data_IF_696666702416
#
_entry.id   IF_696666702416
#
_cell.length_a   1.000
_cell.length_b   1.000
_cell.length_c   1.000
_cell.angle_alpha   90.00
_cell.angle_beta   90.00
_cell.angle_gamma   90.00
#
_symmetry.space_group_name_H-M   'P 1'
#
loop_
_entity.id
_entity.type
_entity.pdbx_description
1 polymer ?
#
# COMPACT_ATOMS: atom_id res chain seq x y z
N UNK A 1 14.81 -18.06 29.03
CA UNK A 1 14.38 -18.49 27.57
C UNK A 1 13.22 -18.99 27.62
N UNK A 2 12.27 -18.69 26.30
CA UNK A 2 11.19 -18.68 26.46
C UNK A 2 10.56 -20.08 25.82
N UNK A 3 9.72 -21.09 26.17
CA UNK A 3 9.16 -22.06 25.75
C UNK A 3 8.50 -22.12 24.08
N UNK A 4 9.63 -23.10 23.73
CA UNK A 4 8.50 -23.27 21.96
C UNK A 4 7.16 -23.56 22.29
N UNK A 5 6.15 -22.92 21.47
CA UNK A 5 5.05 -23.24 21.78
C UNK A 5 4.55 -24.67 21.03
N UNK A 6 4.00 -25.70 21.39
CA UNK A 6 3.90 -27.12 20.96
C UNK A 6 2.89 -26.62 19.69
N UNK A 7 3.33 -27.38 18.38
CA UNK A 7 2.13 -26.55 17.61
C UNK A 7 1.19 -27.54 17.73
N UNK A 8 -0.19 -27.34 17.18
CA UNK A 8 -1.44 -28.00 17.28
C UNK A 8 -1.40 -28.85 15.85
N UNK A 9 -1.77 -29.94 15.78
CA UNK A 9 -2.38 -30.55 15.26
C UNK A 9 -3.63 -30.17 14.53
N UNK A 10 -4.05 -29.97 13.21
CA UNK A 10 -5.09 -29.54 12.69
C UNK A 10 -5.89 -30.52 12.39
N UNK A 11 -7.28 -30.78 13.11
CA UNK A 11 -8.35 -31.62 12.56
C UNK A 11 -8.56 -32.06 11.07
N UNK A 12 -9.09 -33.23 10.61
CA UNK A 12 -9.30 -33.56 9.49
C UNK A 12 -10.60 -32.92 9.36
N UNK A 13 -11.68 -32.91 10.00
CA UNK A 13 -12.44 -31.77 9.34
C UNK A 13 -12.29 -30.22 9.01
N UNK A 14 -11.40 -29.90 9.67
CA UNK A 14 -10.96 -28.73 9.49
C UNK A 14 -9.91 -28.50 8.18
N UNK A 15 -9.02 -29.32 7.84
CA UNK A 15 -8.81 -29.67 6.57
C UNK A 15 -8.74 -29.54 5.00
N UNK A 16 -10.43 -30.71 5.77
CA UNK A 16 -11.48 -31.05 4.40
C UNK A 16 -12.31 -29.99 4.07
N UNK A 17 -12.58 -28.78 4.96
CA UNK A 17 -13.16 -27.60 4.20
C UNK A 17 -11.78 -26.18 3.83
N UNK A 18 -10.69 -26.63 3.50
CA UNK A 18 -9.49 -25.66 2.98
C UNK A 18 -9.53 -26.18 1.67
N UNK A 19 -10.40 -25.85 0.59
CA UNK A 19 -9.74 -25.74 -0.93
C UNK A 19 -9.39 -25.15 -1.93
N UNK A 20 -9.26 -23.88 -1.81
CA UNK A 20 -8.36 -23.08 -2.46
C UNK A 20 -7.55 -22.36 -1.98
N UNK A 21 -7.14 -22.17 -0.22
CA UNK A 21 -6.12 -21.57 0.23
C UNK A 21 -5.29 -22.45 0.81
N UNK A 22 -5.15 -23.38 0.66
CA UNK A 22 -3.94 -24.18 1.43
C UNK A 22 -2.88 -23.74 1.92
N UNK A 23 -2.86 -23.29 3.59
CA UNK A 23 -1.66 -22.65 3.81
C UNK A 23 0.15 -24.06 4.25
N UNK A 24 0.57 -23.27 3.04
CA UNK A 24 1.91 -24.25 3.12
C UNK A 24 3.01 -23.24 3.98
N UNK A 25 4.43 -23.61 3.91
CA UNK A 25 5.47 -22.76 4.68
C UNK A 25 6.13 -21.97 3.12
N UNK A 26 6.62 -20.78 2.63
CA UNK A 26 7.45 -20.23 1.82
C UNK A 26 8.50 -21.27 1.52
N UNK A 27 8.18 -22.09 0.41
CA UNK A 27 9.46 -22.65 0.09
C UNK A 27 10.81 -21.70 -0.97
N UNK A 28 10.79 -20.51 -1.07
CA UNK A 28 11.73 -19.76 -2.21
C UNK A 28 10.65 -19.04 -3.07
N UNK A 29 11.39 -18.29 -4.10
CA UNK A 29 10.37 -17.57 -4.82
C UNK A 29 10.52 -18.53 -6.19
N UNK A 30 10.96 -19.41 -6.40
CA UNK A 30 11.68 -20.40 -7.47
C UNK A 30 10.24 -21.16 -7.70
N UNK A 31 9.78 -21.45 -6.34
CA UNK A 31 9.10 -23.21 -5.93
C UNK A 31 7.48 -23.10 -6.74
N UNK A 32 6.78 -21.93 -6.34
CA UNK A 32 5.91 -21.67 -7.00
C UNK A 32 5.62 -21.96 -8.90
N UNK A 33 5.99 -21.69 -9.56
CA UNK A 33 6.85 -21.96 -11.02
C UNK A 33 7.05 -23.26 -11.68
N UNK A 34 8.15 -23.65 -10.12
CA UNK A 34 8.47 -25.14 -10.65
C UNK A 34 7.46 -26.60 -10.50
N UNK A 35 6.64 -26.32 -9.22
CA UNK A 35 5.85 -27.42 -8.53
C UNK A 35 4.18 -27.05 -9.25
N UNK A 36 3.96 -26.06 -9.37
CA UNK A 36 2.76 -25.55 -9.95
C UNK A 36 1.51 -26.22 -9.48
N UNK A 37 1.34 -25.69 -8.13
CA UNK A 37 0.09 -26.12 -7.55
C UNK A 37 -0.36 -24.69 -6.62
N UNK A 38 -1.47 -24.52 -7.60
CA UNK A 38 -2.41 -23.05 -7.47
C UNK A 38 -3.03 -22.79 -5.94
N UNK A 39 -3.67 -23.98 -5.49
CA UNK A 39 -3.63 -24.16 -4.08
C UNK A 39 -3.19 -23.87 -3.11
N UNK A 40 -2.12 -23.67 -3.37
CA UNK A 40 -1.01 -23.35 -2.00
C UNK A 40 -0.55 -22.04 -2.10
N UNK A 41 -0.56 -21.53 -0.80
CA UNK A 41 -0.39 -20.11 -0.47
C UNK A 41 0.29 -20.11 0.66
N UNK A 42 1.57 -19.00 0.74
CA UNK A 42 2.01 -18.75 1.57
C UNK A 42 1.82 -17.60 2.79
N UNK A 43 2.37 -17.38 4.20
CA UNK A 43 1.99 -16.48 4.94
C UNK A 43 3.81 -15.59 5.03
N UNK A 44 3.63 -14.85 4.89
CA UNK A 44 4.95 -13.48 5.43
C UNK A 44 5.05 -12.60 6.40
N UNK A 45 5.73 -12.44 7.25
CA UNK A 45 5.47 -11.36 8.18
C UNK A 45 6.08 -9.72 6.98
N UNK A 46 5.21 -8.52 7.60
CA UNK A 46 5.79 -7.38 7.15
C UNK A 46 7.52 -7.35 6.81
N UNK A 47 8.08 -7.62 8.27
CA UNK A 47 9.81 -7.55 8.72
C UNK A 47 10.33 -8.60 7.78
N UNK A 48 10.04 -9.72 6.85
CA UNK A 48 10.58 -10.52 5.98
C UNK A 48 10.19 -9.61 4.92
N UNK A 49 9.24 -9.42 4.24
CA UNK A 49 9.45 -8.38 2.97
C UNK A 49 10.32 -7.40 2.85
N UNK A 50 10.29 -6.23 4.37
CA UNK A 50 11.14 -5.37 4.49
C UNK A 50 12.59 -5.44 4.29
N UNK A 51 12.79 -6.26 5.45
CA UNK A 51 14.59 -7.16 5.63
C UNK A 51 14.89 -7.78 4.73
N UNK A 52 14.15 -8.56 3.98
CA UNK A 52 14.76 -9.30 2.58
C UNK A 52 15.84 -8.81 2.24
N UNK A 53 15.65 -7.37 1.79
CA UNK A 53 16.14 -6.61 0.74
C UNK A 53 16.11 -7.10 -1.08
N UNK A 54 14.74 -7.57 -0.97
CA UNK A 54 13.97 -8.15 -2.14
C UNK A 54 13.33 -6.73 -2.78
N UNK A 55 13.50 -5.83 -2.27
CA UNK A 55 13.42 -4.42 -3.12
C UNK A 55 14.79 -4.00 -3.10
N UNK A 56 15.79 -4.43 -2.69
CA UNK A 56 16.87 -3.67 -2.62
C UNK A 56 17.98 -4.13 -3.24
N UNK A 57 17.91 -4.90 -4.29
CA UNK A 57 19.50 -5.92 -5.30
C UNK A 57 18.68 -5.49 -6.83
N UNK A 58 19.01 -5.04 -7.87
CA UNK A 58 19.28 -5.52 -8.76
C UNK A 58 17.68 -4.95 -9.70
N UNK A 59 16.50 -5.26 -8.73
CA UNK A 59 15.32 -5.74 -9.11
C UNK A 59 14.71 -7.38 -9.08
N UNK A 60 16.23 -8.20 -9.24
CA UNK A 60 16.02 -9.59 -8.91
C UNK A 60 14.87 -10.46 -8.68
N UNK A 61 15.52 -10.33 -7.29
CA UNK A 61 14.48 -10.70 -6.31
C UNK A 61 13.00 -10.22 -6.37
N UNK A 62 12.58 -9.47 -6.66
CA UNK A 62 11.66 -8.82 -6.77
C UNK A 62 10.95 -9.38 -8.06
N UNK A 63 11.55 -9.07 -8.78
CA UNK A 63 11.10 -9.95 -9.96
C UNK A 63 10.49 -11.40 -10.13
N UNK A 64 11.44 -12.30 -9.17
CA UNK A 64 11.04 -13.59 -9.03
C UNK A 64 9.96 -13.47 -7.79
N UNK A 65 9.81 -12.63 -7.08
CA UNK A 65 8.56 -12.76 -6.26
C UNK A 65 7.46 -12.25 -7.30
N UNK A 66 7.24 -11.06 -7.80
CA UNK A 66 6.30 -11.05 -8.83
C UNK A 66 5.63 -12.46 -9.95
N UNK A 67 7.17 -13.40 -10.55
CA UNK A 67 7.03 -13.81 -10.63
C UNK A 67 6.16 -15.36 -9.92
N UNK A 68 6.30 -15.47 -8.66
CA UNK A 68 5.63 -16.54 -7.87
C UNK A 68 4.34 -16.55 -7.34
N UNK A 69 4.01 -15.27 -7.68
CA UNK A 69 2.72 -14.58 -7.23
C UNK A 69 1.80 -14.55 -7.61
N UNK A 70 2.29 -14.61 -9.53
CA UNK A 70 1.81 -14.99 -10.36
C UNK A 70 0.99 -16.83 -10.28
N UNK A 71 1.82 -17.79 -9.59
CA UNK A 71 1.20 -18.99 -9.74
C UNK A 71 0.72 -19.29 -8.01
N UNK A 72 1.36 -18.66 -6.88
CA UNK A 72 0.12 -18.98 -5.68
C UNK A 72 0.30 -17.61 -4.99
N UNK A 73 -0.90 -17.56 -4.23
CA UNK A 73 -0.80 -16.49 -3.46
C UNK A 73 -0.61 -16.03 -1.87
N UNK A 74 0.58 -14.77 -1.75
CA UNK A 74 0.61 -14.97 -1.03
C UNK A 74 0.45 -13.56 0.14
N UNK A 75 0.18 -14.02 1.38
CA UNK A 75 -0.47 -13.35 2.69
C UNK A 75 0.69 -12.70 3.38
N UNK A 76 1.05 -11.42 3.29
CA UNK A 76 1.48 -10.71 4.65
C UNK A 76 0.53 -10.44 5.72
N UNK A 77 1.39 -10.07 6.86
CA UNK A 77 0.94 -9.70 7.83
C UNK A 77 1.74 -8.67 8.79
N UNK A 78 1.17 -7.57 9.27
CA UNK A 78 1.87 -7.19 10.48
C UNK A 78 3.29 -7.84 11.27
N UNK A 79 3.97 -7.11 12.00
CA UNK A 79 4.89 -7.79 12.79
C UNK A 79 4.37 -7.58 14.17
N UNK A 80 4.53 -8.56 14.68
CA UNK A 80 4.46 -8.54 16.48
C UNK A 80 4.71 -8.02 17.02
N UNK A 81 5.64 -7.12 16.82
CA UNK A 81 6.78 -6.18 17.03
C UNK A 81 5.78 -5.05 17.34
N UNK A 82 4.41 -4.96 16.07
CA UNK A 82 3.84 -3.61 16.44
C UNK A 82 2.49 -3.96 17.57
N UNK A 83 2.98 -3.76 18.63
CA UNK A 83 2.22 -3.47 20.04
C UNK A 83 1.04 -2.32 20.07
N UNK A 84 1.55 -1.23 19.17
CA UNK A 84 0.71 -0.20 19.06
C UNK A 84 -0.86 -0.18 17.77
N UNK A 85 -0.79 -1.95 17.62
CA UNK A 85 -1.48 -1.99 16.16
C UNK A 85 -1.45 -1.02 15.50
N UNK A 86 -0.58 -0.46 14.90
CA UNK A 86 0.22 0.64 13.47
C UNK A 86 0.15 -0.70 12.47
N UNK A 87 -0.40 -0.20 11.56
CA UNK A 87 -0.11 -0.85 9.95
C UNK A 87 1.42 -0.55 9.41
N UNK A 88 1.53 -1.48 8.37
CA UNK A 88 2.71 -1.34 7.65
C UNK A 88 2.54 -0.41 6.40
N UNK A 89 3.42 -0.33 5.51
CA UNK A 89 3.04 0.02 4.39
C UNK A 89 3.51 -0.60 3.17
N UNK A 90 1.68 -1.32 2.80
CA UNK A 90 1.35 -2.17 1.72
C UNK A 90 1.74 -2.17 0.70
N UNK A 91 2.10 -1.23 0.03
CA UNK A 91 2.80 -0.70 -0.84
C UNK A 91 3.96 -1.65 -1.10
N UNK A 92 5.15 -1.78 -0.13
CA UNK A 92 6.08 -2.57 -0.75
C UNK A 92 5.53 -4.01 -0.78
N UNK A 93 4.79 -4.66 -0.61
CA UNK A 93 3.97 -5.74 -0.28
C UNK A 93 3.57 -5.98 -2.12
N UNK A 94 2.74 -5.49 -2.18
CA UNK A 94 2.20 -4.96 -3.48
C UNK A 94 2.97 -4.66 -4.54
N UNK A 95 4.08 -4.33 -4.43
CA UNK A 95 5.52 -4.14 -5.84
C UNK A 95 5.75 -5.38 -6.00
N UNK A 96 5.76 -6.81 -4.95
CA UNK A 96 6.46 -7.80 -5.53
C UNK A 96 5.05 -8.62 -5.79
N UNK A 97 3.90 -8.15 -5.86
CA UNK A 97 2.66 -8.46 -6.15
C UNK A 97 1.90 -9.49 -5.18
N UNK A 98 2.21 -9.15 -3.50
CA UNK A 98 1.78 -9.96 -2.62
C UNK A 98 -0.53 -9.56 -2.39
N UNK A 99 -1.09 -10.32 -2.94
CA UNK A 99 -2.60 -9.98 -3.02
C UNK A 99 -3.09 -9.85 -1.57
N UNK A 100 -2.82 -10.82 -0.99
CA UNK A 100 -3.57 -10.95 0.99
C UNK A 100 -2.99 -9.86 2.03
N UNK A 101 -3.07 -8.72 2.01
CA UNK A 101 -2.89 -7.85 3.10
C UNK A 101 -3.32 -7.13 3.56
N UNK A 102 -3.99 -7.72 4.92
CA UNK A 102 -4.95 -7.78 6.30
C UNK A 102 -4.43 -5.57 6.86
N UNK A 103 -4.57 -4.88 5.95
CA UNK A 103 -4.58 -3.54 6.73
C UNK A 103 -5.49 -3.08 7.02
N UNK A 104 -5.62 -2.40 8.46
CA UNK A 104 -6.62 -1.55 9.21
C UNK A 104 -7.14 -0.80 8.23
N UNK A 105 -8.30 -0.22 8.26
CA UNK A 105 -8.71 1.21 7.11
C UNK A 105 -7.87 2.26 7.20
N UNK A 106 -7.01 2.56 8.69
CA UNK A 106 -6.61 3.85 8.66
C UNK A 106 -5.24 4.18 8.96
N UNK A 107 -4.81 3.40 8.84
CA UNK A 107 -3.47 3.25 8.89
C UNK A 107 -2.06 3.24 8.19
N UNK A 108 -2.01 3.50 6.39
CA UNK A 108 -0.94 3.65 5.78
C UNK A 108 -0.11 4.55 6.14
N UNK A 109 1.30 4.18 5.85
CA UNK A 109 2.47 4.63 6.61
C UNK A 109 2.64 5.42 4.44
N UNK A 110 2.54 6.59 4.61
CA UNK A 110 2.56 6.89 2.93
C UNK A 110 4.16 8.36 2.82
N UNK A 111 4.77 8.33 1.21
CA UNK A 111 5.94 9.70 1.66
C UNK A 111 4.86 10.40 1.25
N UNK A 112 5.07 11.85 1.55
CA UNK A 112 3.77 13.21 1.14
C UNK A 112 5.35 14.23 1.27
N UNK A 113 5.11 14.85 0.30
CA UNK A 113 5.71 15.95 -0.37
C UNK A 113 4.98 16.72 0.15
N UNK A 114 5.27 18.01 1.02
CA UNK A 114 4.53 19.27 1.92
C UNK A 114 4.81 20.67 0.67
N UNK A 115 3.60 20.75 0.82
CA UNK A 115 3.19 22.54 -0.10
C UNK A 115 2.57 23.44 0.74
N UNK A 116 3.64 24.46 0.76
CA UNK A 116 3.60 25.20 2.12
C UNK A 116 3.50 26.68 1.38
N UNK A 117 2.73 26.87 0.73
CA UNK A 117 2.22 28.83 1.55
C UNK A 117 0.71 29.00 0.99
N UNK A 118 -0.18 29.57 1.93
CA UNK A 118 -1.44 29.91 2.37
C UNK A 118 -1.46 31.16 2.38
N UNK A 119 -2.43 31.92 1.23
CA UNK A 119 -2.61 33.41 1.68
C UNK A 119 -3.78 33.34 2.48
N UNK A 120 -3.62 34.46 3.68
CA UNK A 120 -4.21 34.05 4.85
C UNK A 120 -6.14 34.55 4.76
N UNK A 121 -6.90 33.20 3.93
CA UNK A 121 -8.31 33.51 3.94
C UNK A 121 -8.67 32.11 4.34
N UNK A 122 -9.51 31.83 5.42
CA UNK A 122 -9.91 30.45 5.77
C UNK A 122 -11.38 30.39 5.08
N UNK A 123 -11.76 31.03 4.59
CA UNK A 123 -12.42 30.89 3.13
C UNK A 123 -12.18 31.22 1.87
N UNK A 124 -12.06 29.84 0.91
CA UNK A 124 -11.69 29.92 -0.29
C UNK A 124 -10.23 30.41 -0.30
N UNK A 125 -8.92 29.59 0.31
CA UNK A 125 -7.86 29.99 0.46
C UNK A 125 -6.98 29.52 -1.22
N UNK A 126 -6.18 30.30 -1.13
CA UNK A 126 -5.97 30.31 -2.73
C UNK A 126 -4.37 29.83 -2.49
N UNK A 127 -3.28 28.77 -2.63
CA UNK A 127 -2.20 28.32 -2.78
C UNK A 127 -1.51 29.36 -4.30
N UNK A 128 -0.88 30.10 -4.35
CA UNK A 128 -0.29 31.09 -4.97
C UNK A 128 1.11 30.08 -5.26
N UNK A 129 1.47 29.50 -5.87
CA UNK A 129 3.05 28.43 -6.01
C UNK A 129 2.93 27.58 -7.31
N UNK A 130 3.75 27.51 -7.98
CA UNK A 130 4.15 26.81 -9.38
C UNK A 130 3.71 25.15 -9.35
N UNK A 131 3.92 24.81 -10.34
CA UNK A 131 3.05 23.22 -10.60
C UNK A 131 4.53 22.65 -9.87
N UNK A 132 3.87 21.16 -9.13
CA UNK A 132 4.93 20.55 -9.07
C UNK A 132 5.24 19.84 -10.14
N UNK A 133 7.14 20.16 -10.46
CA UNK A 133 7.18 19.47 -11.28
C UNK A 133 8.16 18.32 -10.49
N UNK A 134 7.59 17.61 -10.77
CA UNK A 134 8.36 16.12 -10.06
C UNK A 134 8.82 15.77 -11.29
N UNK A 135 10.44 15.32 -11.63
CA UNK A 135 11.13 15.34 -12.67
C UNK A 135 11.47 13.34 -12.25
N UNK A 136 11.24 12.74 -11.41
CA UNK A 136 11.06 11.40 -11.59
C UNK A 136 10.02 10.68 -12.15
N UNK A 137 10.40 9.97 -13.00
CA UNK A 137 9.31 9.44 -13.61
C UNK A 137 8.84 8.50 -13.43
N UNK A 138 7.58 8.41 -13.40
CA UNK A 138 6.75 7.48 -13.15
C UNK A 138 6.69 5.62 -14.15
N UNK A 139 7.33 5.00 -13.48
CA UNK A 139 7.56 4.33 -14.56
C UNK A 139 6.30 2.97 -14.81
N UNK A 140 5.55 3.03 -13.81
CA UNK A 140 4.12 1.87 -13.94
C UNK A 140 3.01 2.57 -13.11
N UNK A 141 2.35 3.33 -14.30
CA UNK A 141 1.17 4.87 -14.11
C UNK A 141 -0.04 3.65 -13.07
N UNK A 142 -0.01 2.84 -13.62
CA UNK A 142 -1.30 1.26 -13.26
C UNK A 142 -1.15 1.59 -11.55
N UNK A 143 -0.08 1.31 -11.38
CA UNK A 143 0.05 1.32 -9.78
C UNK A 143 -0.10 2.65 -9.08
N UNK A 144 0.41 3.62 -9.35
CA UNK A 144 0.97 5.02 -9.11
C UNK A 144 -1.00 5.69 -8.69
N UNK A 145 -0.75 5.98 -7.78
CA UNK A 145 -2.13 6.79 -7.11
C UNK A 145 -1.52 8.52 -6.94
N UNK A 146 -2.08 9.06 -7.50
CA UNK A 146 -2.19 10.72 -6.59
C UNK A 146 -2.83 10.67 -5.40
N UNK A 147 -2.51 11.51 -4.10
CA UNK A 147 -2.48 11.83 -2.94
C UNK A 147 -2.90 12.89 -2.25
N UNK A 148 -3.71 13.74 -2.54
CA UNK A 148 -3.81 15.10 -1.87
C UNK A 148 -4.26 15.41 -0.28
N UNK A 149 -3.51 15.87 0.27
CA UNK A 149 -4.28 16.40 1.80
C UNK A 149 -3.64 17.21 1.90
N UNK A 150 -5.10 17.90 2.69
CA UNK A 150 -5.18 19.17 3.04
C UNK A 150 -5.07 19.03 4.19
N UNK A 151 -3.44 20.15 4.96
CA UNK A 151 -3.83 19.72 6.55
C UNK A 151 -4.17 21.19 7.12
N UNK A 152 -4.60 21.19 8.65
CA UNK A 152 -4.21 22.40 9.14
C UNK A 152 -2.52 22.72 9.85
N UNK A 153 -2.38 24.13 9.62
CA UNK A 153 -0.78 24.63 9.56
C UNK A 153 -0.45 24.26 11.46
N UNK A 154 -1.62 24.46 12.21
CA UNK A 154 -1.31 24.67 13.43
C UNK A 154 -1.14 23.67 14.20
N UNK A 155 -2.46 22.42 13.80
CA UNK A 155 -2.49 21.18 14.18
C UNK A 155 -1.78 20.07 13.85
N UNK A 156 -1.23 20.11 12.32
CA UNK A 156 -0.70 18.70 11.43
C UNK A 156 -1.80 18.64 10.78
N UNK A 157 -3.39 18.45 11.81
CA UNK A 157 -4.09 17.48 11.67
C UNK A 157 -4.50 17.86 9.96
N UNK A 158 -4.87 15.96 9.24
CA UNK A 158 -5.45 16.39 8.24
C UNK A 158 -6.95 16.75 8.33
N UNK A 159 -6.87 17.75 7.41
CA UNK A 159 -8.75 18.43 7.43
C UNK A 159 -9.79 17.37 6.03
N UNK A 160 -8.63 17.49 5.29
CA UNK A 160 -9.54 17.07 4.03
C UNK A 160 -8.61 16.64 3.34
N UNK A 161 -8.77 15.13 2.41
CA UNK A 161 -7.85 14.08 1.52
C UNK A 161 -8.91 13.65 0.16
N UNK A 162 -7.55 13.38 -0.64
CA UNK A 162 -8.59 12.83 -2.12
C UNK A 162 -7.43 11.71 -2.37
N UNK A 163 -7.98 10.58 -3.12
CA UNK A 163 -6.51 9.90 -3.67
C UNK A 163 -7.43 9.12 -4.72
N UNK A 164 -6.73 8.92 -5.94
CA UNK A 164 -7.23 8.53 -7.07
C UNK A 164 -5.75 7.91 -8.25
N UNK A 165 -6.37 6.53 -8.62
CA UNK A 165 -5.44 6.35 -9.63
C UNK A 165 -4.64 7.44 -10.62
N UNK A 166 -3.34 7.20 -10.73
CA UNK A 166 -2.58 8.69 -11.92
C UNK A 166 -3.08 8.19 -13.19
N UNK A 167 -4.06 7.19 -13.14
CA UNK A 167 -4.25 6.67 -14.84
C UNK A 167 -6.22 7.31 -14.86
N UNK A 168 -6.18 7.72 -13.72
CA UNK A 168 -7.82 8.30 -13.67
C UNK A 168 -7.84 9.72 -14.33
N UNK A 169 -6.15 10.71 -14.14
CA UNK A 169 -6.58 11.41 -14.94
C UNK A 169 -6.23 12.32 -16.60
N UNK A 170 -7.40 13.05 -16.59
CA UNK A 170 -7.28 13.72 -17.69
C UNK A 170 -6.31 15.00 -17.90
N UNK A 171 -5.47 16.11 -18.21
CA UNK A 171 -4.97 16.89 -18.49
C UNK A 171 -5.65 17.87 -18.45
N UNK A 172 -5.43 19.09 -17.39
CA UNK A 172 -6.59 20.42 -16.97
C UNK A 172 -6.55 20.77 -16.30
N UNK A 173 -7.79 21.76 -15.89
CA UNK A 173 -8.09 22.09 -14.34
C UNK A 173 -9.81 21.59 -14.38
N UNK A 174 -9.22 20.82 -12.91
CA UNK A 174 -10.17 19.71 -12.16
C UNK A 174 -10.78 20.20 -10.89
N UNK A 175 -12.00 19.88 -10.50
CA UNK A 175 -12.63 19.74 -9.49
C UNK A 175 -12.38 18.88 -8.13
N UNK A 176 -11.91 18.62 -7.17
CA UNK A 176 -11.77 17.49 -6.63
C UNK A 176 -12.56 17.18 -4.98
N UNK A 177 -13.32 16.49 -4.71
CA UNK A 177 -14.19 17.02 -3.61
C UNK A 177 -12.98 16.11 -2.38
N UNK A 178 -13.02 16.93 -1.47
CA UNK A 178 -12.00 15.63 -0.42
C UNK A 178 -13.00 15.27 0.90
N UNK A 179 -12.59 14.31 1.20
CA UNK A 179 -13.12 13.58 2.60
C UNK A 179 -12.12 13.46 3.69
N UNK A 180 -12.60 13.13 4.93
CA UNK A 180 -11.89 12.99 5.97
C UNK A 180 -11.33 11.91 6.30
N UNK A 181 -10.60 11.91 7.23
CA UNK A 181 -9.71 10.60 7.53
C UNK A 181 -10.10 9.45 7.90
N UNK A 182 -11.43 9.35 7.45
CA UNK A 182 -12.46 8.13 7.53
C UNK A 182 -13.15 7.99 6.07
N UNK A 183 -12.56 8.26 5.00
CA UNK A 183 -12.68 8.36 4.04
C UNK A 183 -15.01 8.89 3.66
N UNK A 184 -14.66 9.67 4.69
CA UNK A 184 -16.35 10.25 4.49
C UNK A 184 -16.54 11.38 3.92
N UNK A 185 -17.76 11.99 2.76
CA UNK A 185 -17.52 12.84 2.09
C UNK A 185 -17.43 14.06 3.05
N UNK A 186 -17.06 15.35 2.80
CA UNK A 186 -16.67 16.64 3.60
C UNK A 186 -17.65 17.26 2.04
N UNK A 187 -17.66 18.80 3.05
CA UNK A 187 -18.21 19.85 1.96
C UNK A 187 -17.04 20.90 1.45
N UNK A 188 -15.35 20.23 1.39
CA UNK A 188 -14.57 20.72 1.21
C UNK A 188 -14.09 20.64 -0.33
N UNK A 189 -13.53 21.69 -1.57
CA UNK A 189 -13.34 20.64 -2.44
C UNK A 189 -11.89 21.92 -2.66
N UNK A 190 -10.68 21.49 -3.79
CA UNK A 190 -9.67 21.76 -4.23
C UNK A 190 -9.99 21.85 -5.47
N UNK A 191 -9.72 23.12 -6.35
CA UNK A 191 -9.41 23.09 -7.86
C UNK A 191 -8.13 22.95 -7.86
N UNK A 192 -7.79 22.11 -8.68
CA UNK A 192 -6.54 21.70 -9.34
C UNK A 192 -6.19 21.90 -10.65
N UNK A 193 -4.73 22.46 -11.55
CA UNK A 193 -4.45 21.68 -13.10
C UNK A 193 -3.50 20.41 -12.70
N UNK A 194 -3.41 19.66 -13.68
CA UNK A 194 -3.13 18.59 -13.58
C UNK A 194 -2.43 18.50 -15.43
N UNK A 195 -0.83 18.69 -15.48
CA UNK A 195 -0.17 18.13 -16.43
C UNK A 195 0.38 16.87 -15.88
N UNK A 196 -0.04 16.10 -16.95
CA UNK A 196 1.35 14.46 -16.65
C UNK A 196 1.86 14.50 -18.25
N UNK A 197 3.40 14.66 -17.94
CA UNK A 197 3.97 14.64 -19.07
C UNK A 197 4.80 12.97 -18.82
#
# INVERSE_FOLDING_TARGET
MGKKRKKLKVSTSLSDMVSICRPVKFKGQKYAKENYRPVEMSSLTESKVEKKQWLKKDGEDANRMVLHTQYQLVRVYPSGLRTNSSNYNPINAWRLGCQLDPLREHGTQRRLVPVERLLRLRFNPRWLYRCFEDNEVVRVPELAHLRLEVKDKSSGKVIGQFTTPLTAFNKGYRRVNLKDSRDSPTASELWIYIELR
#
